data_IF_430554031255
#
_entry.id   IF_430554031255
#
_cell.length_a   1.000
_cell.length_b   1.000
_cell.length_c   1.000
_cell.angle_alpha   90.00
_cell.angle_beta   90.00
_cell.angle_gamma   90.00
#
_symmetry.space_group_name_H-M   'P 1'
#
loop_
_entity.id
_entity.type
_entity.pdbx_description
1 polymer ?
#
# COMPACT_ATOMS: atom_id res chain seq x y z
N UNK A 1 26.19 -2.23 -0.96
CA UNK A 1 25.08 -1.96 -0.27
C UNK A 1 24.70 -1.05 -0.23
N UNK A 2 23.64 -0.27 -0.95
CA UNK A 2 23.73 1.42 -0.79
C UNK A 2 22.68 1.34 0.38
N UNK A 3 23.37 2.86 0.95
CA UNK A 3 22.51 3.47 2.31
C UNK A 3 21.16 3.64 2.10
N UNK A 4 19.93 3.62 2.43
CA UNK A 4 18.94 3.49 2.34
C UNK A 4 18.23 4.34 3.80
N UNK A 5 17.48 5.48 3.66
CA UNK A 5 17.12 6.20 4.87
C UNK A 5 15.97 4.92 5.55
N UNK A 6 16.03 5.27 7.08
CA UNK A 6 15.47 4.46 7.85
C UNK A 6 13.78 4.47 7.49
N UNK A 7 13.63 6.14 7.04
CA UNK A 7 11.91 5.95 6.48
C UNK A 7 11.77 5.25 5.24
N UNK A 8 11.91 4.93 4.98
CA UNK A 8 12.29 3.96 3.74
C UNK A 8 12.65 2.72 3.85
N UNK A 9 13.08 2.39 4.46
CA UNK A 9 14.10 1.17 4.73
C UNK A 9 12.40 -0.04 5.71
N UNK A 10 11.97 0.87 6.43
CA UNK A 10 11.14 0.26 7.57
C UNK A 10 9.63 0.91 7.06
N UNK A 11 9.41 0.94 5.34
CA UNK A 11 7.95 1.18 5.21
C UNK A 11 7.15 0.33 5.16
N UNK A 12 6.07 0.23 5.77
CA UNK A 12 4.97 -1.06 6.37
C UNK A 12 4.78 -1.91 4.66
N UNK A 13 5.06 -2.69 5.16
CA UNK A 13 4.45 -3.52 3.48
C UNK A 13 3.42 -4.11 2.93
N UNK A 14 2.87 -4.75 4.99
CA UNK A 14 1.29 -5.02 4.39
C UNK A 14 0.34 -4.22 5.73
N UNK A 15 -0.68 -4.30 5.66
CA UNK A 15 -1.62 -3.86 6.63
C UNK A 15 -1.33 -3.96 7.72
N UNK A 16 -0.51 -5.15 8.65
CA UNK A 16 -0.59 -5.55 9.44
C UNK A 16 0.97 -4.56 10.11
N UNK A 17 1.70 -4.63 9.12
CA UNK A 17 3.03 -3.47 10.21
C UNK A 17 2.67 -1.92 9.99
N UNK A 18 1.23 -1.57 9.78
CA UNK A 18 0.64 -0.05 9.41
C UNK A 18 0.60 0.28 11.41
N UNK A 19 1.06 0.93 12.18
CA UNK A 19 1.04 1.39 13.34
C UNK A 19 -0.19 2.44 13.59
N UNK A 20 -1.37 1.93 14.31
CA UNK A 20 -2.47 3.28 15.06
C UNK A 20 -2.98 3.77 14.28
N UNK A 21 -3.43 3.02 13.20
CA UNK A 21 -4.21 3.02 11.86
C UNK A 21 -5.37 1.92 11.75
N UNK A 22 -5.30 1.16 13.06
CA UNK A 22 -6.46 0.19 13.46
C UNK A 22 -8.20 -0.12 12.68
N UNK A 23 -8.63 0.81 12.54
CA UNK A 23 -9.87 1.09 11.77
C UNK A 23 -9.97 1.30 10.35
N UNK A 24 -8.68 2.20 9.69
CA UNK A 24 -8.54 2.27 8.56
C UNK A 24 -8.76 0.91 7.56
N UNK A 25 -7.26 0.02 8.56
CA UNK A 25 -6.98 -1.25 7.78
C UNK A 25 -7.83 -2.17 8.11
N UNK A 26 -8.59 -2.46 8.92
CA UNK A 26 -9.66 -3.28 9.23
C UNK A 26 -10.59 -3.24 8.01
N UNK A 27 -11.17 -1.75 7.93
CA UNK A 27 -11.83 -1.29 6.75
C UNK A 27 -11.36 -1.79 5.62
N UNK A 28 -10.51 -1.22 4.89
CA UNK A 28 -9.43 -1.81 3.53
C UNK A 28 -9.59 -3.41 3.95
N UNK A 29 -9.26 -4.17 4.69
CA UNK A 29 -8.88 -5.10 4.75
C UNK A 29 -10.30 -6.34 4.39
N UNK A 30 -11.39 -5.77 5.22
CA UNK A 30 -12.82 -6.30 4.95
C UNK A 30 -13.59 -5.74 3.32
N UNK A 31 -12.94 -4.93 3.41
CA UNK A 31 -13.56 -4.33 1.83
C UNK A 31 -12.86 -5.29 0.55
N UNK A 32 -11.67 -5.47 0.77
CA UNK A 32 -10.81 -6.54 -0.22
C UNK A 32 -11.38 -8.10 0.17
N UNK A 33 -11.39 -8.57 1.63
CA UNK A 33 -12.30 -9.86 1.61
C UNK A 33 -13.57 -10.35 1.29
N UNK A 34 -13.93 -8.90 0.94
CA UNK A 34 -15.45 -9.08 0.86
C UNK A 34 -15.45 -8.79 -1.02
N UNK A 35 -14.86 -8.22 -1.08
CA UNK A 35 -14.71 -8.19 -3.27
C UNK A 35 -15.24 -6.87 -3.30
N UNK A 36 -15.51 -6.05 -2.24
CA UNK A 36 -16.26 -4.55 -2.24
C UNK A 36 -15.48 -3.58 -2.16
N UNK A 37 -14.70 -3.55 -3.47
CA UNK A 37 -13.68 -2.21 -3.50
C UNK A 37 -14.08 -0.98 -3.63
N UNK A 38 -14.34 0.47 -3.24
CA UNK A 38 -14.47 1.25 -4.14
C UNK A 38 -13.77 1.94 -4.92
N UNK A 39 -14.45 2.64 -6.24
CA UNK A 39 -13.63 2.97 -7.04
C UNK A 39 -12.68 4.15 -6.74
N UNK A 40 -12.99 5.22 -5.76
CA UNK A 40 -12.05 5.89 -4.97
C UNK A 40 -11.96 6.15 -3.86
N UNK A 41 -10.54 6.35 -2.98
CA UNK A 41 -10.27 6.75 -1.93
C UNK A 41 -9.74 7.49 -1.94
N UNK A 42 -10.32 8.80 -0.32
CA UNK A 42 -9.49 9.67 -0.03
C UNK A 42 -8.74 9.35 1.31
N UNK A 43 -7.51 9.42 1.25
CA UNK A 43 -6.45 9.58 2.74
C UNK A 43 -6.23 10.91 2.98
N UNK A 44 -6.56 11.22 4.42
CA UNK A 44 -6.44 12.44 4.77
C UNK A 44 -5.78 12.48 5.90
N UNK A 45 -4.46 13.86 6.45
CA UNK A 45 -3.98 13.75 7.46
C UNK A 45 -2.88 14.39 7.38
N UNK A 46 -2.15 14.38 7.97
CA UNK A 46 -1.01 15.40 8.16
C UNK A 46 0.51 14.47 7.34
N UNK A 47 1.19 15.26 7.21
CA UNK A 47 2.23 14.81 6.43
C UNK A 47 3.23 13.50 7.29
N UNK A 48 3.50 12.81 6.77
CA UNK A 48 4.23 11.15 7.62
C UNK A 48 3.39 10.29 8.27
N UNK A 49 1.85 10.81 8.74
CA UNK A 49 1.35 9.50 9.07
C UNK A 49 0.97 8.56 8.85
N UNK A 50 1.63 8.21 7.12
CA UNK A 50 1.21 6.74 6.17
C UNK A 50 0.28 6.88 5.19
N UNK A 51 -0.28 7.65 5.00
CA UNK A 51 -1.12 7.74 3.56
C UNK A 51 -0.76 7.05 2.30
N UNK A 52 0.26 7.74 1.65
CA UNK A 52 0.90 6.85 0.86
C UNK A 52 1.88 5.76 0.98
N UNK A 53 1.86 5.17 2.09
CA UNK A 53 2.20 3.74 2.64
C UNK A 53 0.96 3.19 2.42
N UNK A 54 -0.17 3.33 3.32
CA UNK A 54 -1.25 2.54 2.68
C UNK A 54 -1.76 2.76 1.40
N UNK A 55 -2.33 3.27 0.74
CA UNK A 55 -2.23 3.60 -0.98
C UNK A 55 -1.72 2.39 -1.77
N UNK A 56 -0.13 2.37 -1.19
CA UNK A 56 0.52 1.57 -2.09
C UNK A 56 0.70 0.06 -1.45
N UNK A 57 0.08 -0.24 -0.29
CA UNK A 57 0.07 -1.61 0.56
C UNK A 57 -1.87 -2.07 -0.14
N UNK A 58 -2.67 -1.20 -0.16
CA UNK A 58 -3.74 -1.13 -1.16
C UNK A 58 -3.68 -1.52 -2.29
N UNK A 59 -2.46 -0.83 -3.20
CA UNK A 59 -2.28 -1.50 -4.68
C UNK A 59 -2.21 -2.92 -5.17
N UNK A 60 -0.94 -2.93 -3.57
CA UNK A 60 -0.32 -4.37 -3.73
C UNK A 60 -1.50 -5.73 -3.21
N UNK A 61 -2.54 -5.30 -2.90
CA UNK A 61 -3.48 -5.99 -2.20
C UNK A 61 -4.20 -6.40 -3.27
N UNK A 62 -4.41 -5.60 -4.62
CA UNK A 62 -5.48 -5.80 -5.24
C UNK A 62 -4.90 -6.19 -6.46
N UNK A 63 -3.74 -6.01 -6.73
CA UNK A 63 -3.18 -6.74 -7.86
C UNK A 63 -1.69 -7.60 -7.49
N UNK A 64 -1.84 -8.34 -6.27
CA UNK A 64 -1.22 -9.17 -6.28
C UNK A 64 -1.42 -10.44 -7.07
N UNK A 65 -0.61 -11.53 -7.46
CA UNK A 65 -0.65 -12.29 -8.72
C UNK A 65 -1.32 -13.40 -7.86
N UNK A 66 -1.47 -13.83 -6.80
CA UNK A 66 -1.62 -14.63 -5.50
C UNK A 66 -3.15 -14.19 -5.86
N UNK A 67 -3.59 -13.21 -6.42
CA UNK A 67 -5.21 -12.59 -6.22
C UNK A 67 -5.30 -11.81 -5.24
N UNK A 68 -6.53 -10.88 -4.89
CA UNK A 68 -6.91 -10.37 -4.24
C UNK A 68 -6.87 -10.52 -2.63
N UNK A 69 -6.06 -9.77 -1.52
CA UNK A 69 -5.92 -10.38 -0.38
C UNK A 69 -5.11 -9.18 0.33
N UNK A 70 -5.79 -8.99 1.49
CA UNK A 70 -5.09 -7.85 2.81
C UNK A 70 -4.24 -8.46 2.97
N UNK A 71 -3.55 -9.52 2.53
CA UNK A 71 -1.83 -9.99 2.96
C UNK A 71 -0.94 -10.03 1.75
N UNK A 72 -0.92 -9.41 0.68
CA UNK A 72 0.07 -9.50 -0.28
C UNK A 72 1.41 -9.73 -0.10
N UNK A 73 1.70 -10.73 -0.94
CA UNK A 73 2.68 -11.70 -0.71
C UNK A 73 4.36 -10.86 -1.38
N UNK A 74 3.98 -9.55 -1.66
CA UNK A 74 5.67 -9.09 -1.24
C UNK A 74 6.88 -9.62 -2.12
N UNK A 75 6.43 -11.15 -2.68
CA UNK A 75 7.16 -11.63 -3.58
C UNK A 75 7.36 -11.65 -4.82
N UNK A 76 6.08 -11.80 -5.22
CA UNK A 76 5.50 -11.87 -7.08
C UNK A 76 6.02 -10.42 -7.56
N UNK A 77 5.74 -10.15 -8.94
CA UNK A 77 6.87 -9.38 -9.74
C UNK A 77 5.63 -8.27 -9.75
N UNK A 78 4.69 -8.21 -9.95
CA UNK A 78 3.76 -6.90 -9.35
C UNK A 78 4.28 -6.34 -7.60
N UNK A 79 3.83 -7.04 -6.82
CA UNK A 79 3.97 -6.36 -5.73
C UNK A 79 5.62 -5.69 -5.37
N UNK A 80 6.53 -6.46 -6.34
CA UNK A 80 7.89 -5.98 -5.60
C UNK A 80 7.96 -4.62 -6.75
N UNK A 81 7.24 -4.70 -7.86
CA UNK A 81 7.34 -3.23 -9.09
C UNK A 81 6.60 -2.24 -8.21
N UNK A 82 5.46 -2.44 -7.37
CA UNK A 82 4.78 -1.20 -6.90
C UNK A 82 5.70 -1.09 -5.22
N UNK A 83 6.54 -1.79 -4.84
CA UNK A 83 7.38 -1.61 -3.60
C UNK A 83 8.40 -0.87 -4.41
N UNK A 84 9.01 -0.75 -5.27
CA UNK A 84 9.79 -0.14 -5.97
C UNK A 84 9.32 0.84 -6.65
N UNK A 85 7.80 1.24 -6.67
CA UNK A 85 7.37 2.76 -7.05
C UNK A 85 7.89 2.75 -9.04
N UNK A 86 7.82 1.12 -9.74
CA UNK A 86 8.03 1.07 -11.14
C UNK A 86 6.92 0.51 -11.99
N UNK A 87 5.73 0.15 -10.99
CA UNK A 87 4.02 -0.77 -11.87
C UNK A 87 4.10 -0.06 -12.82
N UNK A 88 3.81 -0.79 -13.98
CA UNK A 88 2.84 0.25 -15.05
C UNK A 88 1.47 0.39 -14.72
N UNK A 89 0.93 -0.07 -13.83
CA UNK A 89 -0.21 -0.30 -13.64
C UNK A 89 -0.42 0.68 -11.99
N UNK A 90 0.36 1.10 -11.81
CA UNK A 90 0.38 1.84 -10.42
C UNK A 90 0.99 3.10 -11.04
N UNK A 91 0.35 4.37 -11.22
CA UNK A 91 0.71 5.64 -11.51
C UNK A 91 0.36 6.53 -9.94
N UNK A 92 2.17 7.21 -9.77
CA UNK A 92 2.18 7.52 -8.33
C UNK A 92 2.50 9.39 -9.47
N UNK A 93 1.28 10.23 -8.86
CA UNK A 93 1.31 11.47 -9.45
C UNK A 93 1.41 11.92 -8.23
N UNK A 94 3.15 12.94 -7.92
CA UNK A 94 3.02 14.12 -7.17
C UNK A 94 2.24 15.55 -7.99
N UNK A 95 1.32 15.95 -7.03
CA UNK A 95 0.66 16.92 -7.00
C UNK A 95 1.21 18.07 -6.09
N UNK A 96 2.11 17.82 -5.25
CA UNK A 96 2.68 18.85 -4.45
C UNK A 96 3.33 19.94 -4.91
N UNK A 97 2.97 21.14 -5.93
CA UNK A 97 3.93 22.10 -6.35
C UNK A 97 4.61 22.79 -4.78
#
# INVERSE_FOLDING_TARGET
MEYLVLARKWRPQIFEDVLGQEHVVRTLSNAITQGRIAHAFLFSGPRGVGKTSIARILAKAINCVQGATPTPCNVCACCREITDGIAIDVREIDGAS
#
